data_IF_070578912745
#
_entry.id   IF_070578912745
#
_cell.length_a   1.000
_cell.length_b   1.000
_cell.length_c   1.000
_cell.angle_alpha   90.00
_cell.angle_beta   90.00
_cell.angle_gamma   90.00
#
_symmetry.space_group_name_H-M   'P 1'
#
loop_
_entity.id
_entity.type
_entity.pdbx_description
1 polymer ?
#
# COMPACT_ATOMS: atom_id res chain seq x y z
N UNK A 1 -10.23 -0.66 13.30
CA UNK A 1 -11.59 -0.63 12.43
C UNK A 1 -11.99 -1.14 11.41
N UNK A 2 -13.36 -0.98 11.35
CA UNK A 2 -13.81 -1.68 9.75
C UNK A 2 -14.74 -0.79 9.02
N UNK A 3 -15.66 -1.15 8.11
CA UNK A 3 -16.28 -0.19 7.27
C UNK A 3 -16.96 1.36 8.09
N UNK A 4 -16.94 1.22 9.17
CA UNK A 4 -17.51 2.39 9.79
C UNK A 4 -16.46 3.49 9.90
N UNK A 5 -15.63 3.56 9.95
CA UNK A 5 -14.27 4.06 10.39
C UNK A 5 -14.48 5.75 9.70
N UNK A 6 -14.69 6.77 9.91
CA UNK A 6 -14.91 8.09 9.43
C UNK A 6 -13.53 8.35 7.84
N UNK A 7 -13.54 8.16 7.11
CA UNK A 7 -13.25 8.66 5.97
C UNK A 7 -11.98 7.38 5.51
N UNK A 8 -11.63 6.47 6.40
CA UNK A 8 -10.77 5.24 6.13
C UNK A 8 -11.29 4.07 5.92
N UNK A 9 -13.28 4.07 6.10
CA UNK A 9 -13.70 2.50 6.11
C UNK A 9 -13.59 2.27 5.16
N UNK A 10 -13.94 2.69 4.26
CA UNK A 10 -13.84 1.60 2.79
C UNK A 10 -12.25 0.96 1.92
N UNK A 11 -11.21 2.60 2.36
CA UNK A 11 -9.72 1.70 2.69
C UNK A 11 -9.38 0.45 3.22
N UNK A 12 -10.08 0.34 4.52
CA UNK A 12 -10.04 -0.49 5.42
C UNK A 12 -10.21 -1.93 4.94
N UNK A 13 -11.56 -1.67 4.67
CA UNK A 13 -12.26 -3.04 4.28
C UNK A 13 -11.82 -3.88 2.92
N UNK A 14 -11.18 -2.52 1.89
CA UNK A 14 -10.99 -3.11 0.39
C UNK A 14 -9.54 -3.67 0.98
N UNK A 15 -8.30 -3.41 1.95
CA UNK A 15 -7.41 -4.12 1.96
C UNK A 15 -7.10 -5.27 3.02
N UNK A 16 -8.19 -5.30 3.43
CA UNK A 16 -8.35 -6.20 4.90
C UNK A 16 -9.28 -7.80 3.70
N UNK A 17 -10.03 -7.43 3.01
CA UNK A 17 -10.73 -8.26 1.45
C UNK A 17 -9.47 -8.68 0.45
N UNK A 18 -8.34 -7.99 0.69
CA UNK A 18 -7.30 -8.31 -0.53
C UNK A 18 -6.60 -9.36 0.01
N UNK A 19 -6.31 -9.32 1.48
CA UNK A 19 -5.90 -10.49 1.58
C UNK A 19 -6.67 -11.95 1.98
N UNK A 20 -7.75 -12.00 1.63
CA UNK A 20 -8.51 -13.20 0.96
C UNK A 20 -8.42 -13.52 -0.24
N UNK A 21 -8.69 -12.52 -0.92
CA UNK A 21 -8.80 -12.79 -2.02
C UNK A 21 -7.68 -11.79 -3.25
N UNK A 22 -6.16 -12.52 -2.83
CA UNK A 22 -5.07 -11.34 -3.30
C UNK A 22 -4.57 -11.20 -4.91
N UNK A 23 -4.99 -11.83 -5.53
CA UNK A 23 -5.20 -11.96 -7.21
C UNK A 23 -5.63 -10.75 -7.59
N UNK A 24 -6.87 -10.91 -7.23
CA UNK A 24 -7.75 -9.81 -8.20
C UNK A 24 -7.69 -8.37 -8.29
N UNK A 25 -6.39 -7.65 -7.66
CA UNK A 25 -5.89 -6.71 -8.02
C UNK A 25 -5.21 -6.28 -9.33
N UNK A 26 -4.86 -7.71 -9.99
CA UNK A 26 -4.31 -7.98 -11.06
C UNK A 26 -4.67 -8.05 -12.49
N UNK A 27 -6.91 -8.22 -11.94
CA UNK A 27 -7.65 -8.04 -13.15
C UNK A 27 -8.16 -6.58 -13.40
N UNK A 28 -7.50 -5.74 -12.30
CA UNK A 28 -7.97 -4.13 -12.48
C UNK A 28 -6.68 -3.48 -14.10
N UNK A 29 -7.29 -3.07 -14.11
CA UNK A 29 -7.05 -2.05 -15.61
C UNK A 29 -5.81 -0.59 -14.73
N UNK A 30 -4.91 -0.05 -15.04
CA UNK A 30 -3.79 0.73 -14.15
C UNK A 30 -4.60 1.94 -13.82
N UNK A 31 -5.56 2.70 -14.59
CA UNK A 31 -6.54 3.76 -14.25
C UNK A 31 -7.38 3.17 -12.81
N UNK A 32 -7.88 2.29 -12.55
CA UNK A 32 -8.81 1.69 -11.70
C UNK A 32 -7.72 1.69 -10.31
N UNK A 33 -6.36 1.46 -10.64
CA UNK A 33 -5.32 0.92 -9.47
C UNK A 33 -4.94 2.48 -9.22
N UNK A 34 -4.69 3.45 -9.87
CA UNK A 34 -3.97 4.44 -9.76
C UNK A 34 -5.12 6.06 -9.27
N UNK A 35 -6.66 5.71 -10.10
CA UNK A 35 -7.53 7.11 -9.85
C UNK A 35 -7.67 7.50 -7.88
N UNK A 36 -7.81 5.93 -7.71
CA UNK A 36 -8.07 6.20 -5.94
C UNK A 36 -6.82 7.09 -5.09
N UNK A 37 -5.52 6.74 -5.65
CA UNK A 37 -4.48 7.44 -4.82
C UNK A 37 -4.45 8.92 -5.61
N UNK A 38 -5.07 9.29 -6.89
CA UNK A 38 -4.61 10.33 -7.53
C UNK A 38 -5.62 11.32 -6.51
N UNK A 39 -6.53 10.94 -6.16
CA UNK A 39 -7.61 11.71 -5.48
C UNK A 39 -7.34 12.47 -4.44
N UNK A 40 -6.57 11.38 -3.69
CA UNK A 40 -6.14 12.05 -1.92
C UNK A 40 -4.49 12.86 -2.43
N UNK A 41 -3.64 12.36 -3.54
CA UNK A 41 -2.22 12.78 -4.44
C UNK A 41 -2.86 14.46 -5.31
N UNK A 42 -3.66 14.78 -5.48
CA UNK A 42 -4.33 15.90 -6.37
C UNK A 42 -4.04 16.85 -5.05
N UNK A 43 -4.40 17.32 -4.30
CA UNK A 43 -3.65 18.64 -3.45
C UNK A 43 -2.14 19.28 -3.15
N UNK A 44 -1.41 17.63 -2.84
CA UNK A 44 0.06 17.91 -2.82
C UNK A 44 0.56 18.13 -4.12
N UNK A 45 0.11 17.26 -5.11
CA UNK A 45 1.08 17.68 -6.46
C UNK A 45 0.34 18.75 -6.80
N UNK A 46 -0.40 19.43 -6.69
CA UNK A 46 -0.69 20.63 -7.24
C UNK A 46 -0.21 21.89 -6.39
N UNK A 47 0.53 21.54 -5.11
CA UNK A 47 0.98 22.86 -3.96
C UNK A 47 2.59 22.96 -4.66
N UNK A 48 3.43 21.21 -4.99
CA UNK A 48 4.60 21.08 -5.42
C UNK A 48 4.73 21.77 -6.56
N UNK A 49 3.73 21.57 -7.67
CA UNK A 49 3.87 21.94 -8.91
C UNK A 49 3.66 23.84 -9.01
N UNK A 50 2.61 24.26 -7.84
CA UNK A 50 2.91 25.83 -7.89
C UNK A 50 4.10 26.16 -7.28
N UNK A 51 4.93 25.69 -6.10
CA UNK A 51 6.07 25.92 -5.58
C UNK A 51 7.18 25.46 -6.49
N UNK A 52 7.65 24.69 -7.07
CA UNK A 52 7.98 24.76 -8.12
C UNK A 52 8.34 25.73 -9.10
N UNK A 53 6.83 26.20 -9.68
CA UNK A 53 6.38 27.10 -10.79
C UNK A 53 7.02 28.18 -10.74
N UNK A 54 7.25 28.75 -8.89
CA UNK A 54 7.73 29.76 -7.70
C UNK A 54 9.12 29.78 -8.03
N UNK A 55 9.77 29.16 -8.16
CA UNK A 55 11.16 28.88 -7.59
C UNK A 55 11.35 29.08 -6.12
N UNK A 56 10.37 28.33 -5.38
CA UNK A 56 10.42 27.97 -4.02
C UNK A 56 11.06 27.04 -3.66
N UNK A 57 11.46 26.01 -4.77
CA UNK A 57 12.01 24.79 -4.04
C UNK A 57 13.11 24.74 -4.84
N UNK A 58 14.30 24.21 -4.21
CA UNK A 58 15.68 24.05 -4.47
C UNK A 58 15.17 22.64 -5.75
N UNK A 59 15.76 22.20 -6.40
CA UNK A 59 15.56 21.37 -7.89
C UNK A 59 15.57 20.05 -7.49
N UNK A 60 16.75 20.35 -6.16
CA UNK A 60 16.98 18.30 -6.19
C UNK A 60 15.83 18.14 -5.32
N UNK A 61 14.73 18.69 -4.57
CA UNK A 61 13.86 18.72 -3.57
C UNK A 61 12.97 18.45 -4.99
N UNK A 62 12.75 19.48 -5.23
CA UNK A 62 11.29 19.04 -6.84
C UNK A 62 11.74 17.92 -7.31
N UNK A 63 12.99 17.56 -7.18
CA UNK A 63 12.74 16.08 -8.31
C UNK A 63 12.49 15.37 -7.48
N UNK A 64 13.06 15.02 -6.34
CA UNK A 64 12.38 14.09 -5.37
C UNK A 64 11.55 13.88 -4.88
N UNK A 65 10.60 15.16 -4.24
CA UNK A 65 8.87 15.50 -4.37
C UNK A 65 8.27 14.85 -5.56
N UNK A 66 8.49 15.45 -6.25
CA UNK A 66 7.92 14.99 -8.08
C UNK A 66 8.09 12.95 -7.87
N UNK A 67 8.90 12.65 -7.62
CA UNK A 67 9.40 11.64 -7.97
C UNK A 67 8.62 10.22 -6.45
N UNK A 68 8.95 10.71 -5.51
CA UNK A 68 8.06 10.62 -4.39
C UNK A 68 6.75 10.64 -4.45
N UNK A 69 6.03 11.84 -4.76
CA UNK A 69 4.41 11.28 -5.11
C UNK A 69 4.15 10.44 -6.83
N UNK A 70 5.11 10.97 -7.97
CA UNK A 70 4.66 9.66 -8.52
C UNK A 70 4.30 7.99 -8.02
N UNK A 71 5.83 7.68 -6.88
CA UNK A 71 5.90 6.71 -6.79
C UNK A 71 4.46 6.25 -5.65
N UNK A 72 4.08 7.21 -4.57
CA UNK A 72 3.03 7.20 -3.81
C UNK A 72 1.49 6.90 -5.08
N UNK A 73 1.60 7.62 -6.48
CA UNK A 73 0.37 7.46 -7.02
C UNK A 73 0.70 6.11 -7.56
N UNK A 74 1.78 5.55 -7.82
CA UNK A 74 1.46 4.36 -8.52
C UNK A 74 1.36 3.49 -7.90
N UNK A 75 1.73 3.22 -5.91
CA UNK A 75 1.80 2.46 -5.26
C UNK A 75 1.22 1.18 -5.69
N UNK A 76 -0.49 1.03 -6.32
CA UNK A 76 -1.26 0.17 -6.30
C UNK A 76 -0.65 -0.48 -7.69
N UNK A 77 -0.50 0.11 -8.51
CA UNK A 77 0.16 -0.71 -9.63
C UNK A 77 1.65 -1.78 -9.07
N UNK A 78 2.36 -1.28 -8.27
CA UNK A 78 3.68 -2.05 -7.82
C UNK A 78 2.92 -3.69 -7.03
N UNK A 79 1.84 -2.77 -6.14
CA UNK A 79 1.23 -3.79 -5.26
C UNK A 79 0.85 -4.60 -6.44
N UNK A 80 0.04 -4.41 -7.46
CA UNK A 80 -0.45 -5.18 -8.75
C UNK A 80 0.74 -6.34 -9.25
N UNK A 81 1.30 -5.71 -9.53
CA UNK A 81 2.82 -6.40 -9.77
C UNK A 81 3.32 -7.25 -8.82
N UNK A 82 3.43 -7.23 -7.58
CA UNK A 82 4.17 -8.29 -6.82
C UNK A 82 3.02 -9.42 -6.75
N UNK A 83 1.74 -9.09 -6.96
CA UNK A 83 0.81 -10.51 -7.29
C UNK A 83 0.79 -11.11 -8.42
N UNK A 84 1.48 -10.33 -9.29
CA UNK A 84 1.71 -11.32 -11.05
C UNK A 84 2.01 -12.74 -10.44
N UNK A 85 1.53 -13.26 -11.24
CA UNK A 85 2.40 -15.17 -11.54
C UNK A 85 3.08 -15.61 -11.77
N UNK A 86 2.97 -14.90 -13.46
CA UNK A 86 3.49 -15.27 -14.29
C UNK A 86 4.03 -13.95 -14.82
N UNK A 87 5.54 -14.06 -14.87
CA UNK A 87 6.70 -13.32 -14.72
C UNK A 87 6.45 -12.59 -16.17
N UNK A 88 6.18 -13.48 -17.50
CA UNK A 88 6.54 -13.02 -18.58
C UNK A 88 5.16 -11.65 -18.80
N UNK A 89 4.16 -11.73 -17.97
CA UNK A 89 3.07 -11.22 -17.99
C UNK A 89 3.59 -9.33 -17.65
N UNK A 90 5.25 -9.21 -16.91
CA UNK A 90 5.53 -8.10 -16.62
C UNK A 90 6.91 -7.87 -17.48
N UNK A 91 6.57 -6.22 -17.32
CA UNK A 91 7.59 -5.56 -18.25
C UNK A 91 9.20 -6.10 -17.96
N UNK A 92 9.96 -6.73 -19.11
CA UNK A 92 11.49 -6.69 -18.05
C UNK A 92 12.08 -5.76 -16.98
N UNK A 93 11.70 -4.35 -17.20
CA UNK A 93 12.37 -3.35 -16.31
C UNK A 93 11.73 -3.29 -15.03
N UNK A 94 10.51 -3.77 -14.82
CA UNK A 94 10.00 -4.64 -13.88
C UNK A 94 10.47 -5.48 -12.98
N UNK A 95 10.78 -6.72 -13.86
CA UNK A 95 11.46 -7.75 -13.29
C UNK A 95 12.48 -7.50 -12.19
N UNK A 96 13.57 -6.55 -13.58
CA UNK A 96 15.21 -6.58 -12.75
C UNK A 96 14.73 -5.22 -11.40
N UNK A 97 13.72 -4.39 -11.42
CA UNK A 97 13.39 -3.47 -10.34
C UNK A 97 12.84 -4.33 -9.18
N UNK A 98 12.06 -5.76 -9.53
CA UNK A 98 11.65 -6.63 -8.64
C UNK A 98 12.94 -6.89 -7.86
N UNK A 99 13.96 -7.84 -8.96
CA UNK A 99 15.10 -8.11 -8.59
C UNK A 99 16.14 -7.73 -8.05
N UNK A 100 16.28 -6.30 -7.77
CA UNK A 100 16.73 -4.98 -6.80
C UNK A 100 16.29 -4.46 -5.42
N UNK A 101 14.87 -5.27 -5.36
CA UNK A 101 14.20 -4.64 -4.00
C UNK A 101 13.98 -3.22 -4.40
N UNK A 102 13.76 -2.48 -5.52
CA UNK A 102 13.50 -1.28 -6.02
C UNK A 102 12.33 -1.52 -5.76
N UNK A 103 11.68 -2.09 -6.40
CA UNK A 103 9.98 -2.67 -6.43
C UNK A 103 9.93 -4.01 -5.82
N UNK A 104 8.68 -3.78 -4.99
CA UNK A 104 8.71 -4.67 -4.30
C UNK A 104 8.41 -6.22 -4.94
N UNK A 105 8.75 -7.10 -5.02
CA UNK A 105 8.32 -8.48 -5.23
C UNK A 105 7.96 -9.32 -4.99
N UNK A 106 7.36 -10.20 -5.49
CA UNK A 106 6.10 -11.18 -5.47
C UNK A 106 6.67 -11.96 -3.97
N UNK A 107 7.88 -12.22 -3.73
CA UNK A 107 8.90 -12.81 -2.76
C UNK A 107 7.96 -12.45 -1.60
N UNK A 108 8.67 -10.91 -1.56
CA UNK A 108 8.71 -10.03 -0.38
C UNK A 108 7.71 -9.58 0.06
N UNK A 109 6.08 -9.85 -1.14
CA UNK A 109 5.18 -9.17 -0.84
C UNK A 109 3.79 -10.78 -0.08
N UNK A 110 4.45 -11.53 -0.91
CA UNK A 110 4.01 -13.02 -0.28
C UNK A 110 4.08 -13.18 1.15
N UNK A 111 5.59 -13.01 1.98
CA UNK A 111 5.48 -12.88 2.81
C UNK A 111 4.68 -12.21 4.00
N UNK A 112 4.09 -10.80 3.39
CA UNK A 112 2.95 -10.23 4.14
C UNK A 112 2.00 -11.00 4.27
N UNK A 113 1.79 -11.60 3.37
CA UNK A 113 0.09 -12.35 3.14
C UNK A 113 0.21 -13.83 4.08
N UNK A 114 1.21 -13.82 5.02
CA UNK A 114 1.16 -14.70 5.69
C UNK A 114 0.61 -14.25 7.53
N UNK A 115 -0.16 -15.19 7.67
CA UNK A 115 -0.46 -15.25 9.31
C UNK A 115 0.82 -15.01 10.44
N UNK A 116 0.99 -14.21 11.19
CA UNK A 116 0.15 -13.01 11.73
C UNK A 116 0.07 -11.71 11.10
N UNK A 117 -0.01 -11.93 9.77
CA UNK A 117 0.30 -10.48 8.84
C UNK A 117 1.13 -9.24 9.42
N UNK A 118 2.18 -9.62 10.67
CA UNK A 118 2.92 -8.52 11.46
C UNK A 118 3.92 -7.84 10.77
N UNK A 119 4.24 -7.91 9.69
CA UNK A 119 5.57 -7.85 8.29
C UNK A 119 5.61 -7.84 7.26
N UNK A 120 6.91 -7.46 6.67
CA UNK A 120 7.05 -6.99 5.22
C UNK A 120 5.65 -5.79 5.13
N UNK A 121 5.26 -5.39 5.67
CA UNK A 121 4.05 -3.76 4.92
C UNK A 121 4.22 -2.77 4.03
N UNK A 122 5.74 -2.94 3.28
CA UNK A 122 6.13 -1.71 2.23
C UNK A 122 5.69 -2.71 1.03
N UNK A 123 4.34 -2.12 0.31
CA UNK A 123 3.70 -2.61 -1.27
C UNK A 123 4.65 -1.86 -2.06
N UNK A 124 5.48 -0.73 -1.67
CA UNK A 124 6.45 -0.33 -3.14
C UNK A 124 7.57 -0.60 -3.49
N UNK A 125 8.58 -0.50 -2.61
CA UNK A 125 9.68 -1.08 -2.14
C UNK A 125 9.92 -2.09 -1.43
N UNK A 126 10.65 -3.35 -1.96
CA UNK A 126 11.03 -3.98 -0.58
C UNK A 126 12.15 -3.97 0.01
N UNK A 127 12.93 -2.93 -0.40
CA UNK A 127 14.29 -2.13 0.41
C UNK A 127 14.03 -2.49 1.69
N UNK A 128 13.01 -1.48 2.05
CA UNK A 128 12.34 -1.22 3.08
C UNK A 128 12.00 -2.16 4.43
N UNK A 129 11.23 -3.32 3.71
CA UNK A 129 10.98 -4.17 4.64
C UNK A 129 11.70 -4.49 6.24
N UNK A 130 12.93 -5.43 5.21
CA UNK A 130 14.11 -5.41 6.22
C UNK A 130 14.15 -4.45 6.95
N UNK A 131 14.81 -3.57 7.12
CA UNK A 131 15.19 -2.30 8.14
C UNK A 131 14.19 -2.14 8.94
N UNK A 132 12.65 -2.08 8.69
CA UNK A 132 11.50 -1.80 9.10
C UNK A 132 10.95 -2.69 10.21
N UNK A 133 11.53 -4.01 9.32
CA UNK A 133 10.67 -4.79 9.91
C UNK A 133 11.71 -5.52 11.50
N UNK A 134 13.26 -5.39 11.22
CA UNK A 134 14.34 -5.41 11.76
C UNK A 134 14.34 -4.27 12.98
N UNK A 135 13.76 -3.18 13.11
CA UNK A 135 13.99 -2.31 13.94
C UNK A 135 12.49 -2.28 14.80
N UNK A 136 11.41 -2.87 14.20
CA UNK A 136 10.27 -3.35 15.23
C UNK A 136 9.67 -1.93 14.90
N UNK A 137 9.50 -1.21 13.50
CA UNK A 137 9.14 0.23 13.76
C UNK A 137 7.62 -0.09 13.52
N UNK A 138 7.02 -0.86 12.60
CA UNK A 138 5.74 -0.83 12.37
C UNK A 138 5.31 -1.47 14.09
N UNK A 139 5.67 -2.65 14.88
CA UNK A 139 5.27 -2.98 16.09
C UNK A 139 5.05 -1.57 17.16
N UNK A 140 5.94 -1.05 17.27
CA UNK A 140 6.24 0.41 18.08
C UNK A 140 5.25 1.28 18.05
N UNK A 141 4.36 1.44 16.37
CA UNK A 141 3.77 2.43 16.02
C UNK A 141 2.32 1.90 16.59
N UNK A 142 2.03 0.21 16.04
CA UNK A 142 1.01 -0.37 16.35
C UNK A 142 0.65 -0.14 18.08
N UNK A 143 1.89 -0.72 18.98
CA UNK A 143 1.71 -0.57 20.20
C UNK A 143 0.91 0.94 20.86
N UNK A 144 1.77 2.17 20.05
CA UNK A 144 1.84 3.47 20.40
C UNK A 144 0.42 3.90 20.03
N UNK A 145 -0.01 3.27 18.65
CA UNK A 145 -1.78 3.84 18.78
C UNK A 145 -2.60 2.98 19.49
N UNK A 146 -2.53 1.59 20.51
CA UNK A 146 -2.89 0.87 21.07
C UNK A 146 -3.10 1.49 22.44
N UNK A 147 -1.84 1.82 23.07
CA UNK A 147 -1.57 2.51 24.28
C UNK A 147 -2.89 3.88 24.09
N UNK A 148 -3.14 4.63 23.04
CA UNK A 148 -3.40 6.25 23.15
C UNK A 148 -4.88 5.99 22.19
N UNK A 149 -5.27 4.55 22.22
CA UNK A 149 -7.06 4.47 21.41
C UNK A 149 -7.72 3.49 22.27
N UNK A 150 -6.95 2.75 22.68
CA UNK A 150 -7.29 1.66 22.88
C UNK A 150 -7.85 0.21 21.98
N UNK A 151 -7.40 0.59 20.85
CA UNK A 151 -7.56 -0.30 19.59
C UNK A 151 -6.64 -0.89 18.97
N UNK A 152 -6.72 -2.51 20.08
CA UNK A 152 -5.72 -3.57 18.74
C UNK A 152 -5.29 -3.46 17.82
N UNK A 153 -3.82 -4.00 17.02
CA UNK A 153 -3.91 -3.86 16.04
C UNK A 153 -4.46 -5.27 15.54
N UNK A 154 -4.57 -5.70 14.42
CA UNK A 154 -5.50 -6.60 14.06
C UNK A 154 -4.59 -8.20 13.76
N UNK A 155 -3.49 -7.55 13.22
CA UNK A 155 -1.79 -8.64 13.69
C UNK A 155 -1.62 -9.26 14.89
N UNK A 156 -2.36 -8.77 15.89
CA UNK A 156 -2.30 -9.88 17.44
C UNK A 156 -3.25 -10.54 17.67
N UNK A 157 -4.01 -10.41 17.11
CA UNK A 157 -5.05 -11.80 16.89
C UNK A 157 -4.92 -12.59 15.67
N UNK A 158 -5.57 -13.96 15.41
CA UNK A 158 -5.94 -14.79 14.54
C UNK A 158 -6.91 -14.32 13.69
N UNK A 159 -6.46 -14.52 12.58
CA UNK A 159 -7.03 -13.67 11.46
C UNK A 159 -8.16 -14.14 11.17
N UNK A 160 -9.48 -13.01 11.47
CA UNK A 160 -10.93 -13.59 11.25
C UNK A 160 -11.12 -12.56 10.28
N UNK A 161 -11.84 -12.64 9.21
CA UNK A 161 -12.52 -12.71 8.21
C UNK A 161 -14.45 -12.23 8.09
N UNK A 162 -14.84 -12.67 9.44
CA UNK A 162 -16.50 -12.95 9.48
C UNK A 162 -16.90 -11.13 9.55
N UNK A 163 -16.04 -10.11 9.90
CA UNK A 163 -16.26 -8.72 9.90
C UNK A 163 -16.90 -8.02 8.44
N UNK A 164 -15.81 -8.79 7.19
CA UNK A 164 -15.98 -8.91 5.67
C UNK A 164 -17.30 -8.80 5.17
N UNK A 165 -18.13 -10.10 5.89
CA UNK A 165 -19.30 -10.46 5.72
C UNK A 165 -20.70 -9.56 5.99
N UNK A 166 -20.28 -8.61 6.90
CA UNK A 166 -21.49 -7.52 7.80
C UNK A 166 -21.77 -6.84 6.32
N UNK A 167 -23.08 -5.96 5.89
CA UNK A 167 -23.16 -5.42 4.97
C UNK A 167 -22.84 -4.33 4.80
N UNK A 168 -22.33 -3.38 5.90
CA UNK A 168 -21.35 -2.20 5.50
C UNK A 168 -20.02 -2.01 5.30
N UNK A 169 -19.84 -3.53 5.41
CA UNK A 169 -18.21 -3.83 4.99
C UNK A 169 -18.45 -4.68 3.37
N UNK A 170 -19.16 -4.81 2.96
CA UNK A 170 -19.38 -5.61 1.48
C UNK A 170 -18.43 -4.44 0.44
N UNK A 171 -17.63 -3.34 0.66
CA UNK A 171 -17.42 -2.42 -0.05
C UNK A 171 -15.85 -3.18 -0.57
N UNK A 172 -15.86 -4.33 0.07
CA UNK A 172 -14.24 -5.12 -0.89
C UNK A 172 -14.46 -6.16 -1.92
N UNK A 173 -15.49 -6.32 -1.97
CA UNK A 173 -16.59 -7.37 -3.08
C UNK A 173 -16.35 -6.73 -4.31
N UNK A 174 -16.24 -5.54 -4.59
CA UNK A 174 -16.53 -4.56 -5.78
C UNK A 174 -15.35 -4.35 -6.32
N UNK A 175 -15.09 -5.33 -7.47
CA UNK A 175 -14.36 -5.21 -7.86
C UNK A 175 -14.07 -5.11 -9.68
#
# INVERSE_FOLDING_TARGET
GDGRTPVFGDVIVKFQGHHLQPWTITYRDWENNVAPICKGALAPAAALLALAAMGALPPALSAFLGSFLGFVVNSQEFHKWSHTTNDDNLPPVVRLLQSCGILVSRKEHGAHHKPPFEGHYCIVSGLMNAPLDGSGFFKKLETAIHERTGVKPRCWNEPDYTFLEEPHNQAWRIQ
#
